data_IF_716840797737
#
_entry.id   IF_716840797737
#
_cell.length_a   1.000
_cell.length_b   1.000
_cell.length_c   1.000
_cell.angle_alpha   90.00
_cell.angle_beta   90.00
_cell.angle_gamma   90.00
#
_symmetry.space_group_name_H-M   'P 1'
#
loop_
_entity.id
_entity.type
_entity.pdbx_description
1 polymer ?
#
# COMPACT_ATOMS: atom_id res chain seq x y z
N UNK A 1 14.11 4.07 21.38
CA UNK A 1 14.75 2.92 20.42
C UNK A 1 14.94 3.06 18.79
N UNK A 2 15.68 2.46 18.38
CA UNK A 2 16.06 2.40 17.30
C UNK A 2 15.52 1.12 16.21
N UNK A 3 14.60 1.44 15.40
CA UNK A 3 13.93 0.26 14.93
C UNK A 3 15.50 0.26 13.18
N UNK A 4 15.61 -1.03 12.98
CA UNK A 4 15.81 -1.34 11.90
C UNK A 4 15.46 -1.70 10.86
N UNK A 5 14.64 -0.51 10.32
CA UNK A 5 13.35 -0.15 9.07
C UNK A 5 14.29 1.01 8.09
N UNK A 6 14.44 0.49 7.19
CA UNK A 6 14.84 1.76 5.93
C UNK A 6 13.74 2.90 6.26
N UNK A 7 12.88 2.81 6.11
CA UNK A 7 11.45 3.58 6.35
C UNK A 7 11.55 4.64 7.18
N UNK A 8 11.16 5.66 7.17
CA UNK A 8 11.39 6.85 8.47
C UNK A 8 10.48 6.62 9.33
N UNK A 9 10.45 5.98 10.46
CA UNK A 9 9.69 5.71 11.64
C UNK A 9 9.07 6.96 12.38
N UNK A 10 10.15 8.01 11.94
CA UNK A 10 9.55 9.39 12.29
C UNK A 10 8.05 10.48 11.42
N UNK A 11 8.65 9.91 10.25
CA UNK A 11 7.36 10.68 9.27
C UNK A 11 6.19 10.14 9.33
N UNK A 12 6.28 8.49 9.41
CA UNK A 12 5.30 8.01 9.88
C UNK A 12 4.29 8.24 10.53
N UNK A 13 4.92 8.47 11.86
CA UNK A 13 4.67 8.78 13.27
C UNK A 13 3.73 9.87 13.18
N UNK A 14 4.45 11.04 12.46
CA UNK A 14 3.77 12.49 12.28
C UNK A 14 2.61 12.25 11.00
N UNK A 15 2.59 11.69 10.12
CA UNK A 15 1.49 11.52 9.14
C UNK A 15 0.18 10.56 9.80
N UNK A 16 0.85 9.60 10.62
CA UNK A 16 -0.27 9.09 11.33
C UNK A 16 -1.13 10.32 12.81
N UNK A 17 -0.73 10.92 13.18
CA UNK A 17 -1.00 11.64 14.43
C UNK A 17 -1.79 13.54 13.61
N UNK A 18 -1.34 13.45 12.06
CA UNK A 18 -2.22 14.28 11.69
C UNK A 18 -3.60 13.85 10.87
N UNK A 19 -4.03 12.65 11.20
CA UNK A 19 -5.13 12.10 10.95
C UNK A 19 -6.18 12.13 11.70
N UNK A 20 -7.39 12.92 11.29
CA UNK A 20 -8.60 13.18 12.05
C UNK A 20 -8.83 11.96 13.03
N UNK A 21 -9.71 12.12 14.27
CA UNK A 21 -9.99 11.41 15.05
C UNK A 21 -9.10 10.20 15.86
N UNK A 22 -7.66 11.16 16.02
CA UNK A 22 -6.90 10.21 16.45
C UNK A 22 -6.45 10.56 17.95
N UNK A 23 -7.02 9.80 18.63
CA UNK A 23 -6.43 10.53 20.27
C UNK A 23 -4.82 10.70 21.11
N UNK A 24 -4.28 9.19 20.74
CA UNK A 24 -3.44 8.96 20.94
C UNK A 24 -2.51 7.72 20.47
N UNK A 25 -1.81 8.01 19.88
CA UNK A 25 -0.92 6.80 19.61
C UNK A 25 0.34 6.31 19.96
N UNK A 26 0.40 4.98 20.65
CA UNK A 26 1.61 4.57 21.26
C UNK A 26 3.23 4.17 20.08
N UNK A 27 4.03 4.81 20.94
CA UNK A 27 5.64 4.76 19.93
C UNK A 27 5.27 3.57 19.10
N UNK A 28 5.25 2.08 19.87
CA UNK A 28 5.09 1.26 18.89
C UNK A 28 4.07 0.91 17.72
N UNK A 29 3.41 1.61 17.91
CA UNK A 29 2.28 2.12 16.80
C UNK A 29 3.24 2.71 15.38
N UNK A 30 3.56 3.33 15.34
CA UNK A 30 4.23 4.02 14.59
C UNK A 30 5.36 3.13 13.76
N UNK A 31 6.25 2.28 14.87
CA UNK A 31 7.31 1.08 14.58
C UNK A 31 6.67 0.31 13.74
N UNK A 32 5.42 -0.22 14.24
CA UNK A 32 4.19 -1.74 13.48
C UNK A 32 4.42 -1.06 12.21
N UNK A 33 3.84 -0.02 11.88
CA UNK A 33 2.77 0.43 11.06
C UNK A 33 4.27 0.58 9.80
N UNK A 34 5.15 1.56 10.28
CA UNK A 34 6.63 1.46 9.61
C UNK A 34 6.98 0.34 8.98
N UNK A 35 6.75 -0.77 9.85
CA UNK A 35 7.71 -2.48 9.75
C UNK A 35 6.73 -2.99 8.41
N UNK A 36 5.43 -3.02 8.63
CA UNK A 36 4.13 -3.33 7.72
C UNK A 36 4.79 -2.76 6.42
N UNK A 37 4.67 -1.24 6.47
CA UNK A 37 4.55 -0.61 5.07
C UNK A 37 5.85 -1.01 4.32
N UNK A 38 6.98 -1.21 4.88
CA UNK A 38 8.14 -1.96 4.39
C UNK A 38 8.08 -2.96 4.07
N UNK A 39 7.87 -4.31 4.41
CA UNK A 39 7.64 -5.48 4.18
C UNK A 39 6.58 -5.52 3.18
N UNK A 40 5.42 -5.00 3.23
CA UNK A 40 5.08 -4.36 1.81
C UNK A 40 5.32 -4.28 0.43
N UNK A 41 6.32 -2.94 1.01
CA UNK A 41 6.87 -2.53 -0.35
C UNK A 41 7.81 -3.48 -1.09
N UNK A 42 8.44 -4.05 0.19
CA UNK A 42 9.77 -5.01 -0.06
C UNK A 42 9.09 -6.27 -0.87
N UNK A 43 7.79 -6.84 -0.86
CA UNK A 43 7.69 -7.71 -1.31
C UNK A 43 6.73 -7.58 -2.70
N UNK A 44 6.49 -6.08 -2.88
CA UNK A 44 6.03 -5.88 -4.46
C UNK A 44 6.89 -5.56 -4.97
N UNK A 45 8.00 -4.84 -4.60
CA UNK A 45 9.38 -4.80 -5.53
C UNK A 45 10.28 -5.94 -5.87
N UNK A 46 10.21 -7.01 -5.19
CA UNK A 46 10.75 -8.53 -5.21
C UNK A 46 9.94 -9.20 -6.45
N UNK A 47 8.58 -9.15 -6.32
CA UNK A 47 7.74 -10.05 -7.55
C UNK A 47 7.71 -8.72 -8.84
N UNK A 48 8.03 -7.44 -8.72
CA UNK A 48 8.04 -6.55 -10.10
C UNK A 48 9.42 -6.94 -10.29
N UNK A 49 10.51 -7.16 -10.00
CA UNK A 49 11.78 -7.16 -10.24
C UNK A 49 11.55 -9.04 -10.97
N UNK A 50 11.32 -9.82 -10.21
CA UNK A 50 10.65 -10.50 -10.81
C UNK A 50 10.14 -10.61 -12.31
N UNK A 51 9.45 -10.38 -12.48
CA UNK A 51 8.37 -9.89 -13.79
C UNK A 51 9.48 -8.91 -14.63
N UNK A 52 10.40 -8.00 -14.32
CA UNK A 52 11.15 -7.13 -15.36
C UNK A 52 12.11 -8.32 -15.81
N UNK A 53 12.81 -8.73 -14.64
CA UNK A 53 13.99 -10.00 -15.24
C UNK A 53 13.34 -11.13 -16.04
N UNK A 54 12.10 -11.43 -16.08
CA UNK A 54 11.11 -12.70 -16.95
C UNK A 54 11.22 -11.84 -18.22
N UNK A 55 10.81 -10.76 -18.43
CA UNK A 55 10.92 -9.83 -19.86
C UNK A 55 12.13 -9.51 -19.93
N UNK A 56 13.32 -9.85 -19.28
CA UNK A 56 14.34 -8.64 -19.77
C UNK A 56 14.98 -7.56 -20.09
N UNK A 57 13.84 -6.82 -19.24
CA UNK A 57 13.98 -5.44 -18.71
C UNK A 57 14.80 -5.22 -17.27
N UNK A 58 16.13 -4.25 -17.21
CA UNK A 58 16.94 -4.27 -16.03
C UNK A 58 15.51 -3.34 -15.14
N UNK A 59 14.81 -2.31 -16.20
CA UNK A 59 14.02 -1.30 -15.04
C UNK A 59 12.57 -2.11 -15.02
N UNK A 60 12.45 -1.58 -13.96
CA UNK A 60 10.94 -1.75 -13.15
C UNK A 60 9.54 -0.94 -14.11
N UNK A 61 8.90 -1.24 -14.54
CA UNK A 61 8.05 -0.49 -15.37
C UNK A 61 6.79 -0.55 -14.78
N UNK A 62 5.55 0.22 -14.49
CA UNK A 62 4.68 0.04 -14.13
C UNK A 62 3.51 -1.13 -14.94
N UNK A 63 3.63 -1.55 -15.34
CA UNK A 63 3.32 -3.18 -16.19
C UNK A 63 3.63 -3.95 -15.11
N UNK A 64 5.40 -3.79 -14.91
CA UNK A 64 5.27 -5.17 -13.91
C UNK A 64 4.77 -5.19 -12.79
N UNK A 65 4.60 -3.97 -12.55
CA UNK A 65 4.15 -4.03 -10.86
C UNK A 65 2.44 -4.72 -11.02
N UNK A 66 1.62 -4.40 -11.81
CA UNK A 66 0.48 -4.85 -12.31
C UNK A 66 0.53 -6.26 -12.61
N UNK A 67 1.64 -7.09 -13.34
CA UNK A 67 1.55 -8.72 -13.56
C UNK A 67 1.98 -8.83 -11.90
N UNK A 68 2.91 -8.20 -11.19
CA UNK A 68 3.24 -8.56 -9.90
C UNK A 68 1.97 -9.18 -9.18
N UNK A 69 1.36 -8.02 -8.96
CA UNK A 69 0.20 -8.17 -8.35
C UNK A 69 -0.52 -9.12 -8.31
N UNK A 70 -1.09 -8.96 -9.69
CA UNK A 70 -2.40 -9.77 -10.52
C UNK A 70 -1.86 -11.58 -10.27
N UNK A 71 -0.44 -11.93 -10.29
CA UNK A 71 -0.24 -13.12 -10.41
C UNK A 71 0.08 -13.93 -8.77
N UNK A 72 0.10 -12.38 -7.31
CA UNK A 72 0.51 -12.84 -6.45
C UNK A 72 -0.69 -13.21 -5.17
N UNK A 73 -0.27 -13.42 -3.99
CA UNK A 73 -0.96 -13.94 -3.10
C UNK A 73 -1.72 -12.07 -2.35
N UNK A 74 -1.27 -11.10 -2.89
CA UNK A 74 -1.26 -9.70 -2.61
C UNK A 74 -2.22 -9.26 -3.34
N UNK A 75 -2.94 -9.36 -4.43
CA UNK A 75 -4.32 -9.39 -5.20
C UNK A 75 -5.33 -9.28 -4.26
N UNK A 76 -5.16 -10.08 -3.56
CA UNK A 76 -6.75 -9.50 -2.62
C UNK A 76 -6.57 -8.03 -1.75
N UNK A 77 -5.22 -8.17 -1.45
CA UNK A 77 -4.96 -6.65 -0.64
C UNK A 77 -5.47 -5.38 -1.26
N UNK A 78 -4.75 -5.51 -2.88
CA UNK A 78 -4.94 -4.35 -3.58
C UNK A 78 -6.37 -4.69 -4.69
N UNK A 79 -7.01 -5.07 -4.34
CA UNK A 79 -8.34 -5.58 -5.28
C UNK A 79 -9.33 -4.43 -4.68
N UNK A 80 -9.43 -3.64 -5.84
CA UNK A 80 -10.39 -2.38 -6.02
C UNK A 80 -11.42 -2.89 -5.31
N UNK A 81 -12.12 -3.01 -4.43
CA UNK A 81 -13.39 -2.88 -4.23
C UNK A 81 -14.76 -1.58 -5.21
N UNK A 82 -14.34 -1.95 -6.42
CA UNK A 82 -14.90 -0.87 -7.54
C UNK A 82 -16.70 -1.79 -7.12
N UNK A 83 -17.20 -1.48 -6.31
CA UNK A 83 -18.47 -1.23 -6.32
C UNK A 83 -18.22 -0.16 -6.74
N UNK A 84 -18.97 0.56 -7.67
CA UNK A 84 -19.71 1.32 -8.74
C UNK A 84 -20.41 2.24 -7.19
N UNK A 85 -20.19 3.19 -6.71
CA UNK A 85 -21.20 3.62 -6.15
C UNK A 85 -22.30 4.28 -6.45
N UNK A 86 -23.13 3.71 -6.98
CA UNK A 86 -24.51 3.58 -7.54
C UNK A 86 -24.90 5.17 -6.45
N UNK A 87 -24.31 6.18 -6.40
CA UNK A 87 -24.97 7.33 -6.09
C UNK A 87 -26.28 7.79 -6.97
N UNK A 88 -27.24 6.90 -6.92
CA UNK A 88 -28.63 6.73 -7.36
C UNK A 88 -29.13 8.30 -7.54
N UNK A 89 -29.43 8.96 -8.39
CA UNK A 89 -29.64 10.36 -8.37
C UNK A 89 -31.43 10.37 -8.19
N UNK A 90 -31.78 11.02 -6.81
CA UNK A 90 -32.88 10.57 -6.65
C UNK A 90 -33.77 11.28 -7.97
N UNK A 91 -34.48 10.17 -8.80
CA UNK A 91 -35.51 10.52 -9.42
C UNK A 91 -37.14 11.22 -8.92
N UNK A 92 -36.57 12.63 -9.18
CA UNK A 92 -38.01 13.54 -8.88
C UNK A 92 -39.63 13.15 -9.80
N UNK A 93 -40.46 12.17 -9.08
CA UNK A 93 -41.57 11.83 -9.36
C UNK A 93 -42.41 13.62 -9.43
N UNK A 94 -43.05 13.41 -10.55
CA UNK A 94 -44.62 14.64 -10.87
C UNK A 94 -45.29 14.05 -9.55
#
# INVERSE_FOLDING_TARGET
MRAELQFPVSRVDRLLREAPDVQRLSWCTSVFFTGVLEYLTANVLELASKEAVNHHKVLITPEHVERALDNSPLSSVFEDDTHPRDDGMPSARK
#
